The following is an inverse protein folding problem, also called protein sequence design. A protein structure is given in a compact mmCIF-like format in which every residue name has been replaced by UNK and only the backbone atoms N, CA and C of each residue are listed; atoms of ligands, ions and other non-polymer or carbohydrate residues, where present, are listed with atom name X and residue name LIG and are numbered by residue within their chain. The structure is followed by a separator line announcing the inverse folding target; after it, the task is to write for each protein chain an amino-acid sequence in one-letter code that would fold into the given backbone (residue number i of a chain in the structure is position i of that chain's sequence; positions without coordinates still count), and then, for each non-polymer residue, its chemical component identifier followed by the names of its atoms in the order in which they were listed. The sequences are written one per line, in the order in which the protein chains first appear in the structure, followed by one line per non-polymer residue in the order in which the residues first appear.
data_IF_029572232566
#
_entry.id   IF_029572232566
#
_cell.length_a   1.000
_cell.length_b   1.000
_cell.length_c   1.000
_cell.angle_alpha   90.00
_cell.angle_beta   90.00
_cell.angle_gamma   90.00
#
_symmetry.space_group_name_H-M   'P 1'
#
loop_
_entity.id
_entity.type
_entity.pdbx_description
1 polymer ?
#
# COMPACT_ATOMS: atom_id res chain seq x y z
N UNK A 1 -28.95 13.11 -7.48
CA UNK A 1 -27.45 13.32 -6.64
C UNK A 1 -26.72 14.04 -8.10
N UNK A 2 -26.82 15.48 -7.39
CA UNK A 2 -25.67 16.41 -8.28
C UNK A 2 -24.77 16.33 -7.93
N UNK A 3 -23.85 15.77 -9.24
CA UNK A 3 -22.42 15.70 -9.15
C UNK A 3 -21.66 17.21 -8.74
N UNK A 4 -20.85 17.27 -7.56
CA UNK A 4 -20.67 18.10 -6.81
C UNK A 4 -19.26 18.22 -8.12
N UNK A 5 -18.98 19.32 -9.17
CA UNK A 5 -18.04 19.92 -9.82
C UNK A 5 -17.04 19.21 -8.38
N UNK A 6 -15.93 18.27 -8.86
CA UNK A 6 -14.57 18.97 -8.14
C UNK A 6 -13.74 19.89 -8.57
N UNK A 7 -14.09 20.84 -7.43
CA UNK A 7 -12.86 22.38 -7.23
C UNK A 7 -11.83 21.55 -6.67
N UNK A 8 -11.11 22.48 -7.16
CA UNK A 8 -9.02 22.06 -7.44
C UNK A 8 -8.95 20.94 -6.11
N UNK A 9 -8.33 19.96 -6.57
CA UNK A 9 -7.97 19.04 -5.66
C UNK A 9 -6.88 19.46 -4.42
N UNK A 10 -7.97 19.27 -3.08
CA UNK A 10 -7.45 19.44 -1.89
C UNK A 10 -5.80 18.99 -1.00
N UNK A 11 -5.10 20.08 -1.36
CA UNK A 11 -3.84 19.41 -0.91
C UNK A 11 -3.69 19.09 0.65
N UNK A 12 -2.64 18.48 1.24
CA UNK A 12 -2.42 18.17 2.61
C UNK A 12 -2.06 19.65 2.96
N UNK A 13 -1.53 20.70 2.17
CA UNK A 13 -0.98 22.14 2.89
C UNK A 13 -2.49 22.75 2.96
N UNK A 14 -3.50 22.60 2.01
CA UNK A 14 -4.54 23.08 1.97
C UNK A 14 -5.38 23.05 3.40
N UNK A 15 -5.89 21.81 3.47
CA UNK A 15 -6.48 21.16 4.66
C UNK A 15 -5.90 20.89 6.31
N UNK A 16 -4.66 21.32 6.16
CA UNK A 16 -3.73 21.59 7.45
C UNK A 16 -3.42 22.95 7.75
N UNK A 17 -3.77 23.74 6.91
CA UNK A 17 -3.63 25.01 7.36
C UNK A 17 -4.11 25.71 8.61
N UNK A 18 -5.08 25.37 9.00
CA UNK A 18 -5.68 25.73 10.02
C UNK A 18 -5.39 25.09 11.19
N UNK A 19 -4.99 23.83 11.13
CA UNK A 19 -4.50 22.85 12.43
C UNK A 19 -3.08 23.37 12.67
N UNK A 20 -2.53 24.18 11.87
CA UNK A 20 -0.78 24.40 11.43
C UNK A 20 -0.92 25.59 11.97
N UNK A 21 -1.99 27.13 11.83
CA UNK A 21 -2.11 28.10 12.23
C UNK A 21 -2.36 28.11 13.90
N UNK A 22 -2.75 26.82 14.27
CA UNK A 22 -3.46 26.88 15.69
C UNK A 22 -2.16 26.25 16.72
N UNK A 23 -1.11 25.12 16.08
CA UNK A 23 0.52 25.09 16.27
C UNK A 23 1.19 26.44 16.64
N UNK A 24 1.06 27.13 15.26
CA UNK A 24 1.78 28.12 15.12
C UNK A 24 1.47 29.00 16.35
N UNK A 25 0.31 29.23 16.74
CA UNK A 25 -0.37 30.14 17.70
C UNK A 25 0.40 29.40 19.19
N UNK A 26 -0.42 28.30 19.38
CA UNK A 26 -0.19 27.88 21.05
C UNK A 26 1.85 27.59 20.86
N UNK A 27 2.85 27.30 19.95
CA UNK A 27 4.10 27.75 20.12
C UNK A 27 4.45 29.04 20.59
N UNK A 28 3.86 29.97 19.47
CA UNK A 28 4.24 31.34 19.98
C UNK A 28 3.91 31.66 21.64
N UNK A 29 3.00 31.54 22.39
CA UNK A 29 2.43 31.92 22.94
C UNK A 29 3.41 31.24 24.26
N UNK A 30 4.23 29.73 23.75
CA UNK A 30 5.17 29.45 24.81
C UNK A 30 6.50 29.74 24.58
N UNK A 31 6.44 30.59 23.84
CA UNK A 31 7.35 31.16 23.50
C UNK A 31 8.52 30.55 22.78
N UNK A 32 8.56 29.92 21.80
CA UNK A 32 9.01 28.67 20.73
C UNK A 32 9.73 29.49 19.97
N UNK A 33 10.86 29.59 19.32
CA UNK A 33 11.26 30.09 18.64
C UNK A 33 10.46 29.96 17.32
N UNK A 34 10.51 31.63 16.73
CA UNK A 34 10.16 31.42 15.08
C UNK A 34 10.12 30.58 13.75
N UNK A 35 11.85 30.26 14.00
CA UNK A 35 12.23 29.17 12.83
C UNK A 35 12.05 27.77 13.74
N UNK A 36 11.76 27.72 14.58
CA UNK A 36 11.55 25.94 15.57
C UNK A 36 9.89 25.85 14.71
N UNK A 37 9.11 26.80 14.76
CA UNK A 37 7.73 26.44 14.83
C UNK A 37 7.36 26.68 13.05
N UNK A 38 8.57 27.19 12.05
CA UNK A 38 8.04 26.96 10.80
C UNK A 38 8.58 25.61 10.18
N UNK A 39 10.39 25.64 10.78
CA UNK A 39 10.47 23.88 10.47
C UNK A 39 9.75 23.11 11.04
N UNK A 40 9.01 23.10 12.26
CA UNK A 40 7.77 21.91 12.33
C UNK A 40 6.74 21.71 11.57
N UNK A 41 5.64 23.09 10.96
CA UNK A 41 5.28 23.21 9.96
C UNK A 41 5.39 22.55 8.51
N UNK A 42 6.32 23.10 8.21
CA UNK A 42 7.31 22.45 6.67
C UNK A 42 7.25 21.04 7.21
N UNK A 43 7.72 20.38 8.14
CA UNK A 43 8.17 18.74 8.13
C UNK A 43 6.46 18.48 8.37
N UNK A 44 5.37 18.66 8.73
CA UNK A 44 4.05 18.16 8.34
C UNK A 44 3.69 18.20 9.68
N UNK A 45 4.23 18.41 11.06
CA UNK A 45 3.20 18.72 12.16
C UNK A 45 2.38 19.75 12.41
N UNK A 46 1.32 19.65 13.03
CA UNK A 46 0.00 20.02 13.22
C UNK A 46 -0.72 19.93 14.56
N UNK A 47 -1.68 20.79 15.14
CA UNK A 47 -1.99 20.80 15.83
C UNK A 47 -3.63 20.96 15.72
N UNK A 48 -4.94 20.10 16.84
CA UNK A 48 -6.07 19.82 16.96
C UNK A 48 -6.19 20.78 17.96
N UNK A 49 -7.94 21.26 18.15
CA UNK A 49 -8.55 21.82 18.91
C UNK A 49 -8.79 21.05 19.99
N UNK A 50 -8.79 19.93 19.88
CA UNK A 50 -9.48 18.83 20.72
C UNK A 50 -8.75 18.41 21.54
N UNK A 51 -7.59 18.52 21.17
CA UNK A 51 -6.32 18.18 22.17
C UNK A 51 -5.27 18.64 22.07
N UNK A 52 -5.34 20.42 22.73
CA UNK A 52 -4.47 21.23 22.74
C UNK A 52 -2.74 21.44 22.94
N UNK A 53 -2.97 20.06 24.18
CA UNK A 53 -1.20 19.91 24.64
C UNK A 53 -0.55 18.99 23.50
N UNK A 54 -1.06 18.40 22.71
CA UNK A 54 -0.29 17.47 21.73
C UNK A 54 -0.10 17.87 20.21
N UNK A 55 0.98 17.66 19.85
CA UNK A 55 1.16 17.86 18.46
C UNK A 55 1.38 16.57 17.85
N UNK A 56 0.99 16.85 16.39
CA UNK A 56 0.81 15.35 15.76
C UNK A 56 1.69 16.10 14.14
N UNK A 57 1.69 14.37 13.86
CA UNK A 57 3.20 14.18 12.51
C UNK A 57 2.22 13.23 11.73
N UNK A 58 1.71 14.33 10.73
CA UNK A 58 0.82 13.88 9.49
C UNK A 58 2.34 12.97 8.65
N UNK A 59 3.34 12.29 9.18
CA UNK A 59 4.31 11.46 8.26
C UNK A 59 3.64 10.01 9.46
N UNK A 60 3.52 9.89 10.26
CA UNK A 60 3.20 8.78 10.73
C UNK A 60 1.28 8.61 11.92
N UNK A 61 0.84 9.46 11.39
CA UNK A 61 -0.42 9.18 11.60
C UNK A 61 -0.50 9.53 13.44
N UNK A 62 -1.69 9.69 13.59
CA UNK A 62 -2.17 10.26 15.20
C UNK A 62 -2.81 8.38 16.28
N UNK A 63 -2.13 7.58 15.20
CA UNK A 63 -2.71 6.35 15.99
C UNK A 63 -1.93 5.69 17.02
N UNK A 64 -0.34 5.78 16.79
CA UNK A 64 0.07 5.39 17.56
C UNK A 64 1.32 6.97 18.47
N UNK A 65 0.84 6.62 20.19
CA UNK A 65 1.72 7.52 21.06
C UNK A 65 2.72 7.52 20.75
N UNK A 66 3.47 8.44 21.08
CA UNK A 66 5.33 8.82 20.38
C UNK A 66 5.50 8.61 19.15
N UNK A 67 5.18 8.45 17.98
CA UNK A 67 4.97 7.69 17.15
C UNK A 67 5.29 8.97 15.96
N UNK A 68 3.91 9.12 15.93
CA UNK A 68 2.92 10.43 15.63
C UNK A 68 2.16 11.44 16.06
N UNK A 69 1.96 11.44 17.26
CA UNK A 69 1.27 12.01 18.30
C UNK A 69 2.43 12.11 19.70
N UNK A 70 2.62 13.80 19.57
CA UNK A 70 3.80 13.71 20.98
C UNK A 70 2.62 15.10 22.25
N UNK A 71 3.14 14.58 23.60
CA UNK A 71 3.08 15.85 24.47
C UNK A 71 3.93 17.57 23.62
N UNK A 72 3.27 18.01 23.80
CA UNK A 72 3.77 19.54 23.25
C UNK A 72 5.40 19.50 23.88
N UNK A 73 5.85 19.71 24.93
CA UNK A 73 6.76 19.57 26.03
C UNK A 73 7.61 18.45 26.13
N UNK A 74 7.13 17.35 25.12
CA UNK A 74 8.12 16.43 25.16
C UNK A 74 8.78 16.31 24.07
N UNK A 75 8.21 16.96 22.76
CA UNK A 75 8.62 17.18 21.72
C UNK A 75 9.48 18.33 21.72
N UNK A 76 9.47 19.32 22.46
CA UNK A 76 10.27 20.46 21.87
C UNK A 76 11.80 20.03 22.96
N UNK A 77 11.84 19.73 23.43
CA UNK A 77 12.70 19.14 24.23
C UNK A 77 13.57 18.19 23.78
N UNK A 78 13.02 17.24 22.97
CA UNK A 78 14.19 16.27 21.90
C UNK A 78 14.47 16.77 20.94
N UNK A 79 14.82 18.21 20.69
CA UNK A 79 15.35 19.05 19.79
C UNK A 79 16.61 19.34 20.56
N UNK A 80 16.26 19.75 21.58
CA UNK A 80 17.60 20.42 22.45
C UNK A 80 18.63 19.58 22.90
N UNK A 81 17.99 18.71 23.40
CA UNK A 81 19.19 17.65 24.16
C UNK A 81 19.50 16.58 23.26
N UNK A 82 19.35 16.14 22.17
CA UNK A 82 19.54 14.90 21.72
C UNK A 82 18.30 13.94 22.08
N UNK A 83 17.52 13.36 21.18
CA UNK A 83 16.88 12.45 21.32
C UNK A 83 17.21 11.37 22.73
N UNK A 84 16.17 11.65 23.65
CA UNK A 84 16.65 10.58 24.85
C UNK A 84 16.85 9.06 24.10
N UNK A 85 17.69 8.60 23.94
CA UNK A 85 17.82 7.10 23.67
C UNK A 85 16.89 6.40 24.35
N UNK A 86 16.01 6.32 25.11
CA UNK A 86 15.17 5.82 26.29
C UNK A 86 13.66 6.05 25.22
N UNK A 87 13.56 7.07 24.18
CA UNK A 87 12.57 7.44 23.97
C UNK A 87 12.44 6.49 22.28
N UNK A 88 13.52 6.33 21.56
CA UNK A 88 14.23 6.02 20.02
C UNK A 88 13.61 4.73 20.01
N UNK A 89 12.47 4.09 19.30
CA UNK A 89 11.77 3.19 19.06
C UNK A 89 12.33 2.15 17.72
N UNK A 90 13.47 1.71 17.74
CA UNK A 90 14.97 1.48 16.77
C UNK A 90 14.03 -0.22 16.80
N UNK A 91 13.72 -0.81 15.41
CA UNK A 91 13.59 -1.94 15.13
C UNK A 91 14.86 -2.64 15.19
N UNK A 92 15.31 -4.11 15.59
CA UNK A 92 16.05 -4.62 15.56
C UNK A 92 17.21 -4.82 14.01
N UNK A 93 18.26 -4.77 13.75
CA UNK A 93 18.80 -4.59 12.19
C UNK A 93 19.44 -5.62 12.38
N UNK A 94 20.01 -6.55 11.53
CA UNK A 94 20.43 -8.07 11.09
C UNK A 94 20.69 -7.87 9.63
N UNK A 95 22.35 -8.26 9.05
CA UNK A 95 22.99 -8.60 8.18
C UNK A 95 22.74 -9.84 7.88
N UNK A 96 22.18 -10.28 7.20
CA UNK A 96 22.46 -11.96 5.99
C UNK A 96 22.84 -11.76 4.99
N UNK A 97 23.21 -13.05 4.75
CA UNK A 97 24.17 -14.05 3.56
C UNK A 97 23.20 -14.80 2.88
N UNK A 98 22.11 -14.85 3.57
CA UNK A 98 21.33 -16.26 3.02
C UNK A 98 19.92 -16.16 3.40
N UNK A 99 19.11 -16.57 2.74
CA UNK A 99 17.55 -16.81 3.07
C UNK A 99 17.39 -17.42 4.15
N UNK A 100 17.66 -18.60 4.91
CA UNK A 100 17.97 -18.84 5.90
C UNK A 100 17.65 -18.18 7.21
N UNK A 101 18.57 -17.45 6.88
CA UNK A 101 18.94 -16.90 8.67
C UNK A 101 18.10 -15.78 8.82
N UNK A 102 17.07 -15.72 7.81
CA UNK A 102 15.69 -14.45 8.62
C UNK A 102 14.69 -15.45 9.24
N UNK A 103 15.07 -17.02 8.91
CA UNK A 103 14.08 -18.00 10.40
C UNK A 103 14.61 -18.18 11.40
N UNK A 104 16.04 -18.68 10.85
CA UNK A 104 17.03 -18.95 12.10
C UNK A 104 17.07 -17.81 13.47
N UNK A 105 16.75 -16.38 12.77
CA UNK A 105 17.00 -15.43 13.65
C UNK A 105 15.53 -15.13 14.33
N UNK A 106 14.52 -15.09 13.32
CA UNK A 106 13.10 -15.23 14.13
C UNK A 106 13.04 -16.74 14.77
N UNK A 107 13.35 -17.41 14.61
CA UNK A 107 13.42 -18.59 15.66
C UNK A 107 14.20 -18.80 17.04
N UNK A 108 14.88 -17.74 16.75
CA UNK A 108 16.25 -17.91 18.06
C UNK A 108 15.30 -17.27 19.59
N UNK A 109 14.22 -16.61 19.81
CA UNK A 109 13.56 -15.99 20.55
C UNK A 109 12.29 -17.07 20.91
N UNK A 110 11.64 -17.00 21.90
CA UNK A 110 10.54 -18.02 22.09
C UNK A 110 8.76 -16.83 21.40
N UNK A 111 9.25 -15.94 21.80
CA UNK A 111 8.59 -14.76 21.30
C UNK A 111 8.47 -14.43 19.97
N UNK A 112 9.42 -14.43 19.25
CA UNK A 112 9.73 -13.93 17.67
C UNK A 112 9.45 -15.74 17.07
N UNK A 113 9.96 -16.62 17.75
CA UNK A 113 9.39 -17.91 17.10
C UNK A 113 7.72 -18.05 17.02
N UNK A 114 7.28 -17.52 18.00
CA UNK A 114 5.24 -18.00 18.38
C UNK A 114 4.62 -16.93 17.27
N UNK A 115 5.24 -15.53 16.81
CA UNK A 115 4.47 -14.99 15.56
C UNK A 115 5.24 -15.34 14.87
N UNK A 116 6.32 -16.12 13.91
CA UNK A 116 6.54 -16.70 13.09
C UNK A 116 5.43 -17.88 12.54
N UNK A 117 5.76 -18.88 13.44
CA UNK A 117 5.20 -20.06 13.53
C UNK A 117 3.59 -20.03 13.48
N UNK A 118 2.85 -18.76 13.34
CA UNK A 118 1.59 -18.17 13.76
C UNK A 118 1.31 -17.06 12.27
N UNK A 119 1.68 -17.22 11.58
CA UNK A 119 2.18 -16.53 10.56
C UNK A 119 1.83 -15.45 10.78
N UNK A 120 1.96 -14.57 11.95
CA UNK A 120 1.52 -13.22 12.11
C UNK A 120 2.65 -11.76 11.75
N UNK A 121 4.13 -12.12 11.04
CA UNK A 121 4.92 -11.35 10.43
C UNK A 121 4.32 -11.57 8.87
N UNK A 122 4.72 -10.37 8.64
CA UNK A 122 4.79 -9.87 7.08
C UNK A 122 5.88 -9.15 6.36
N UNK A 123 6.30 -8.78 5.30
CA UNK A 123 7.46 -8.65 4.93
C UNK A 123 7.32 -7.75 3.29
N UNK A 124 8.57 -7.41 3.50
CA UNK A 124 8.65 -6.13 2.75
C UNK A 124 10.17 -6.49 1.92
N UNK A 125 10.33 -6.78 0.46
CA UNK A 125 11.75 -6.47 0.37
C UNK A 125 11.43 -5.19 -0.62
N UNK A 126 12.85 -4.32 -1.03
CA UNK A 126 13.37 -3.26 -1.42
C UNK A 126 14.89 -3.60 -2.33
N UNK A 127 15.18 -3.01 -2.92
CA UNK A 127 16.51 -2.75 -3.74
C UNK A 127 17.52 -2.44 -2.78
N UNK A 128 16.88 -1.09 -2.00
CA UNK A 128 17.60 0.06 -1.36
C UNK A 128 16.59 0.21 -0.61
N UNK A 129 17.74 0.76 0.45
CA UNK A 129 16.88 1.68 1.85
C UNK A 129 16.64 3.13 1.42
N UNK A 130 15.04 3.36 1.76
CA UNK A 130 15.07 5.02 1.44
C UNK A 130 15.31 5.62 2.86
N UNK A 131 15.68 7.01 2.82
CA UNK A 131 15.67 7.58 3.59
C UNK A 131 15.19 9.05 3.60
N UNK A 132 14.41 9.83 4.19
CA UNK A 132 14.40 11.36 4.37
C UNK A 132 15.27 12.07 5.71
N UNK A 133 15.40 13.28 5.47
CA UNK A 133 15.59 14.02 6.32
C UNK A 133 14.99 15.42 6.31
N UNK A 134 13.79 15.55 7.20
CA UNK A 134 13.07 16.99 7.72
C UNK A 134 13.84 17.89 8.07
N UNK A 135 13.20 18.75 7.64
CA UNK A 135 13.62 20.39 9.10
C UNK A 135 13.30 20.25 10.39
N UNK A 136 12.66 19.16 11.04
CA UNK A 136 12.43 18.90 12.43
C UNK A 136 11.84 17.40 12.25
N UNK A 137 13.05 16.78 12.36
CA UNK A 137 12.79 15.32 12.04
C UNK A 137 12.22 14.65 13.19
N UNK A 138 11.52 13.38 13.60
CA UNK A 138 10.96 12.55 14.35
C UNK A 138 11.57 11.81 15.19
N UNK A 139 11.24 12.25 16.65
CA UNK A 139 12.21 12.19 17.17
C UNK A 139 12.01 10.78 18.06
N UNK A 140 11.31 9.67 17.55
CA UNK A 140 11.55 8.52 18.14
C UNK A 140 12.00 7.68 16.94
N UNK A 141 11.49 7.70 16.05
CA UNK A 141 11.70 7.53 14.42
C UNK A 141 13.11 7.80 13.51
N UNK A 142 13.81 8.94 13.86
CA UNK A 142 14.61 8.80 13.07
C UNK A 142 16.39 8.38 13.90
N UNK A 143 17.35 8.50 13.10
CA UNK A 143 18.48 8.07 13.58
C UNK A 143 19.24 9.18 13.92
N UNK A 144 20.15 8.87 14.44
CA UNK A 144 21.12 10.05 15.19
C UNK A 144 21.48 11.36 14.52
N UNK A 145 21.74 10.55 12.95
CA UNK A 145 21.54 11.83 11.93
C UNK A 145 20.92 12.60 11.63
N UNK A 146 19.35 12.32 11.86
CA UNK A 146 17.80 12.85 12.00
C UNK A 146 17.36 11.93 10.64
N UNK A 147 17.68 11.09 9.76
CA UNK A 147 17.68 10.56 8.65
C UNK A 147 16.18 9.45 9.57
N UNK A 148 15.25 9.59 8.41
CA UNK A 148 13.92 8.53 9.02
C UNK A 148 13.60 7.75 7.72
N UNK A 149 13.61 6.66 8.15
CA UNK A 149 13.22 5.74 6.84
C UNK A 149 11.72 5.70 6.43
N UNK A 150 12.10 5.47 5.24
CA UNK A 150 10.81 6.09 4.19
C UNK A 150 10.21 4.51 3.70
N UNK A 151 9.17 3.85 4.49
CA UNK A 151 8.36 2.71 3.85
C UNK A 151 7.05 2.91 3.43
N UNK A 152 6.47 3.01 2.21
CA UNK A 152 5.81 3.72 1.55
C UNK A 152 5.01 3.39 0.11
N UNK A 153 4.34 3.40 0.02
CA UNK A 153 2.96 2.59 -1.10
C UNK A 153 3.68 3.31 -2.31
N UNK A 154 3.51 3.02 -3.62
CA UNK A 154 4.25 3.20 -4.68
C UNK A 154 4.06 4.78 -5.12
N UNK A 155 2.38 4.97 -5.33
CA UNK A 155 1.84 6.08 -5.42
C UNK A 155 2.42 7.47 -4.68
N UNK A 156 3.01 7.10 -3.42
CA UNK A 156 3.37 8.15 -2.69
C UNK A 156 5.08 8.71 -3.16
N UNK A 157 5.56 7.79 -3.61
CA UNK A 157 7.03 8.02 -3.99
C UNK A 157 7.20 9.31 -4.87
N UNK A 158 6.03 10.06 -5.48
CA UNK A 158 6.22 10.89 -6.32
C UNK A 158 6.12 12.90 -5.89
N UNK A 159 5.79 12.21 -4.59
CA UNK A 159 6.15 13.42 -3.23
C UNK A 159 7.10 13.31 -2.50
N UNK A 160 8.28 12.70 -2.43
CA UNK A 160 9.37 11.92 -2.09
C UNK A 160 10.09 13.76 -1.51
N UNK A 161 9.99 14.86 -2.72
CA UNK A 161 10.35 16.15 -3.03
C UNK A 161 10.05 16.90 -1.79
N UNK A 162 8.38 16.63 -1.77
CA UNK A 162 7.80 17.74 -1.38
C UNK A 162 6.78 16.72 -1.10
N UNK A 163 6.21 16.42 0.60
CA UNK A 163 5.08 15.41 0.89
C UNK A 163 3.91 16.17 1.41
N UNK A 164 4.19 17.91 1.31
CA UNK A 164 3.02 19.05 1.85
C UNK A 164 2.48 19.34 0.58
N UNK A 165 2.09 18.43 -0.49
CA UNK A 165 1.90 18.77 -1.95
C UNK A 165 0.81 17.49 -2.18
N UNK A 166 1.30 16.36 -1.41
CA UNK A 166 0.11 15.34 -1.59
C UNK A 166 -1.38 15.30 -1.52
N UNK A 167 -1.51 15.07 -2.42
CA UNK A 167 -3.11 15.13 -3.14
C UNK A 167 -3.99 14.61 -1.55
N UNK A 168 -5.04 15.06 -1.28
CA UNK A 168 -6.07 14.09 -0.94
C UNK A 168 -6.96 13.48 -1.63
N UNK A 169 -7.12 13.58 -2.21
CA UNK A 169 -8.36 13.39 -3.41
C UNK A 169 -7.19 12.85 -4.38
N UNK A 170 -5.71 12.12 -4.26
CA UNK A 170 -5.66 11.28 -4.45
C UNK A 170 -6.23 9.55 -3.92
N UNK A 171 -7.51 9.53 -4.62
CA UNK A 171 -8.83 8.77 -4.00
C UNK A 171 -7.80 7.47 -4.50
N UNK A 172 -8.43 6.12 -3.64
CA UNK A 172 -8.05 4.84 -4.09
C UNK A 172 -8.81 4.86 -5.84
N UNK A 173 -8.96 5.43 -6.40
CA UNK A 173 -9.41 5.07 -7.73
C UNK A 173 -8.86 3.55 -8.18
N UNK A 174 -9.41 2.86 -7.67
CA UNK A 174 -9.29 1.74 -8.08
C UNK A 174 -10.32 1.89 -9.33
N UNK A 175 -10.05 0.95 -10.20
CA UNK A 175 -10.32 1.08 -11.63
C UNK A 175 -11.21 0.11 -11.67
N UNK A 176 -11.76 -0.82 -10.54
CA UNK A 176 -12.67 -1.65 -10.53
C UNK A 176 -14.05 -0.90 -10.21
N UNK A 177 -13.74 0.23 -9.46
CA UNK A 177 -15.05 1.27 -8.92
C UNK A 177 -15.39 1.93 -10.08
N UNK A 178 -15.12 1.92 -11.49
CA UNK A 178 -15.49 3.26 -12.45
C UNK A 178 -16.43 1.72 -13.37
N UNK A 179 -16.61 1.98 -14.53
CA UNK A 179 -17.10 1.33 -15.68
C UNK A 179 -15.98 0.76 -16.76
N UNK A 180 -14.58 1.12 -16.71
CA UNK A 180 -13.42 1.10 -17.23
C UNK A 180 -13.11 -0.50 -17.03
N UNK A 181 -13.58 -0.85 -15.71
CA UNK A 181 -13.50 -2.39 -15.70
C UNK A 181 -14.30 -3.38 -15.94
N UNK A 182 -15.70 -2.77 -16.66
CA UNK A 182 -16.76 -3.65 -16.76
C UNK A 182 -16.26 -4.39 -17.70
N UNK A 183 -15.16 -4.73 -18.60
CA UNK A 183 -14.80 -5.68 -19.45
C UNK A 183 -14.02 -7.04 -18.77
N UNK A 184 -13.45 -6.77 -17.52
CA UNK A 184 -13.02 -7.45 -17.00
C UNK A 184 -13.68 -8.18 -16.08
N UNK A 185 -15.00 -7.06 -14.97
CA UNK A 185 -15.89 -7.94 -14.06
C UNK A 185 -16.55 -8.88 -15.16
N UNK A 186 -17.12 -8.39 -16.13
CA UNK A 186 -17.63 -9.23 -17.34
C UNK A 186 -17.53 -10.34 -18.18
N UNK A 187 -16.17 -10.51 -18.10
CA UNK A 187 -15.59 -11.59 -18.55
C UNK A 187 -16.01 -12.50 -19.33
N UNK A 188 -16.08 -13.18 -20.04
CA UNK A 188 -17.01 -14.61 -20.22
C UNK A 188 -18.49 -14.30 -20.34
N UNK A 189 -18.80 -13.16 -20.34
CA UNK A 189 -20.41 -12.80 -20.85
C UNK A 189 -20.35 -12.14 -21.92
N UNK A 190 -20.90 -12.37 -23.05
CA UNK A 190 -21.21 -12.21 -24.56
C UNK A 190 -22.14 -11.03 -24.67
N UNK A 191 -21.84 -10.10 -25.27
CA UNK A 191 -22.60 -8.71 -25.55
C UNK A 191 -23.28 -8.69 -24.10
N UNK A 192 -22.37 -7.90 -23.13
CA UNK A 192 -23.19 -8.07 -21.30
C UNK A 192 -23.64 -6.76 -21.32
N UNK A 193 -22.79 -5.34 -22.48
CA UNK A 193 -23.25 -4.29 -22.34
C UNK A 193 -25.18 -4.02 -22.94
N UNK A 194 -25.38 -5.34 -23.29
CA UNK A 194 -26.74 -5.58 -24.18
C UNK A 194 -27.47 -5.76 -23.26
N UNK A 195 -27.49 -6.85 -21.97
CA UNK A 195 -28.15 -7.25 -21.35
C UNK A 195 -29.26 -6.51 -20.71
N UNK A 196 -28.74 -5.43 -20.00
CA UNK A 196 -30.02 -4.82 -19.36
C UNK A 196 -30.95 -4.00 -20.37
N UNK A 197 -30.73 -3.63 -21.49
CA UNK A 197 -31.78 -3.44 -22.98
C UNK A 197 -32.44 -4.20 -23.22
N UNK A 198 -32.08 -5.60 -23.49
CA UNK A 198 -32.37 -6.50 -24.04
C UNK A 198 -33.91 -6.97 -23.07
N UNK A 199 -33.19 -7.51 -21.90
CA UNK A 199 -34.02 -7.43 -20.60
C UNK A 199 -35.70 -6.68 -20.31
N UNK A 200 -35.20 -5.48 -20.70
CA UNK A 200 -36.33 -4.60 -20.60
C UNK A 200 -36.88 -4.81 -21.95
N UNK A 201 -36.42 -5.22 -22.83
CA UNK A 201 -37.50 -4.99 -24.36
C UNK A 201 -38.35 -6.10 -24.18
N UNK A 202 -38.02 -7.21 -23.65
CA UNK A 202 -38.74 -8.48 -23.47
C UNK A 202 -39.51 -8.71 -22.20
N UNK A 203 -39.41 -7.71 -21.21
CA UNK A 203 -39.88 -8.33 -19.63
C UNK A 203 -40.62 -6.71 -19.05
N UNK A 204 -40.07 -5.71 -19.95
CA UNK A 204 -40.81 -4.18 -19.17
C UNK A 204 -39.85 -3.36 -18.34
N UNK A 205 -40.51 -3.06 -17.46
CA UNK A 205 -39.60 -2.19 -16.20
C UNK A 205 -39.44 -3.80 -15.35
N UNK A 206 -38.19 -3.45 -14.88
CA UNK A 206 -37.96 -4.51 -13.74
C UNK A 206 -37.32 -4.45 -12.53
N UNK A 207 -37.60 -5.00 -11.81
CA UNK A 207 -36.61 -4.84 -9.94
C UNK A 207 -35.08 -5.60 -10.74
N UNK A 208 -34.16 -5.52 -10.18
CA UNK A 208 -33.17 -6.14 -9.58
C UNK A 208 -33.06 -7.23 -9.38
N UNK A 209 -33.87 -7.91 -8.61
CA UNK A 209 -34.50 -9.41 -8.17
C UNK A 209 -34.87 -10.55 -9.61
N UNK A 210 -35.74 -9.95 -10.40
CA UNK A 210 -36.22 -9.98 -11.55
C UNK A 210 -35.38 -11.09 -11.93
N UNK A 211 -33.97 -10.13 -12.65
CA UNK A 211 -32.88 -10.62 -13.01
C UNK A 211 -32.03 -11.64 -12.44
N UNK A 212 -32.42 -12.01 -10.78
CA UNK A 212 -31.58 -13.45 -10.52
C UNK A 212 -32.50 -14.50 -11.21
N UNK A 213 -33.82 -13.89 -11.12
CA UNK A 213 -34.62 -15.35 -11.32
C UNK A 213 -34.67 -15.90 -12.73
N UNK A 214 -33.95 -15.00 -13.60
CA UNK A 214 -34.16 -14.85 -15.19
C UNK A 214 -33.77 -16.95 -15.20
N UNK A 215 -34.05 -16.99 -15.95
CA UNK A 215 -33.72 -18.43 -17.35
C UNK A 215 -32.46 -18.84 -17.67
N UNK A 216 -32.18 -17.31 -18.35
CA UNK A 216 -30.80 -16.89 -18.58
C UNK A 216 -29.70 -17.20 -18.07
N UNK A 217 -28.57 -18.17 -17.83
CA UNK A 217 -27.83 -17.94 -17.29
C UNK A 217 -26.44 -16.66 -17.64
N UNK A 218 -26.75 -15.95 -18.32
CA UNK A 218 -25.34 -14.78 -18.93
C UNK A 218 -26.41 -13.47 -18.08
N UNK A 219 -27.58 -13.79 -18.17
CA UNK A 219 -28.20 -12.88 -17.24
C UNK A 219 -28.48 -12.70 -15.42
N UNK A 220 -28.40 -13.85 -15.28
CA UNK A 220 -28.00 -14.23 -13.73
C UNK A 220 -26.49 -13.76 -13.83
N UNK A 221 -25.40 -14.50 -14.41
CA UNK A 221 -24.20 -14.10 -14.21
C UNK A 221 -24.18 -12.42 -14.07
N UNK A 222 -24.76 -12.00 -14.90
CA UNK A 222 -24.77 -10.46 -15.41
C UNK A 222 -25.26 -9.62 -13.82
N UNK A 223 -26.20 -10.16 -13.85
CA UNK A 223 -26.57 -9.63 -12.69
C UNK A 223 -26.00 -9.80 -11.24
N UNK A 224 -25.64 -10.93 -10.41
CA UNK A 224 -24.29 -10.75 -9.77
C UNK A 224 -23.28 -10.64 -9.02
N UNK A 225 -22.63 -10.29 -10.43
CA UNK A 225 -21.57 -9.48 -10.60
C UNK A 225 -21.75 -8.07 -10.44
N UNK A 226 -22.88 -7.40 -11.15
CA UNK A 226 -23.02 -6.49 -10.81
C UNK A 226 -23.79 -5.94 -9.87
N UNK A 227 -24.33 -6.74 -8.93
CA UNK A 227 -25.26 -6.75 -7.48
C UNK A 227 -23.82 -6.64 -6.51
N UNK A 228 -22.43 -7.37 -6.80
CA UNK A 228 -21.90 -7.72 -5.90
C UNK A 228 -20.78 -6.44 -5.95
N UNK A 229 -20.69 -5.90 -7.36
CA UNK A 229 -19.18 -5.32 -7.36
C UNK A 229 -19.87 -3.45 -7.67
N UNK A 230 -21.11 -3.32 -7.65
CA UNK A 230 -21.78 -1.59 -8.05
C UNK A 230 -22.92 -1.78 -7.18
N UNK A 231 -23.49 -2.14 -6.95
CA UNK A 231 -25.18 -2.26 -5.99
C UNK A 231 -24.69 -2.87 -4.46
N UNK A 232 -24.02 -3.54 -3.95
CA UNK A 232 -23.61 -3.90 -2.57
C UNK A 232 -22.04 -3.77 -2.33
N UNK A 233 -21.41 -2.83 -3.26
CA UNK A 233 -20.12 -2.41 -3.09
C UNK A 233 -19.82 -1.79 -1.86
N UNK A 234 -20.07 -2.18 -0.08
CA UNK A 234 -19.24 -1.70 0.64
C UNK A 234 -17.86 -1.47 0.41
N UNK A 235 -17.06 -0.42 0.13
CA UNK A 235 -15.78 -0.40 -0.04
C UNK A 235 -14.94 -1.93 -0.47
N UNK A 236 -15.27 -2.15 -1.48
CA UNK A 236 -14.18 -2.96 -2.30
C UNK A 236 -12.80 -2.89 -1.87
N UNK A 237 -12.22 -2.27 -1.36
CA UNK A 237 -10.44 -2.39 -1.05
C UNK A 237 -9.63 -3.54 -1.45
N UNK A 238 -10.61 -4.75 -1.11
CA UNK A 238 -10.20 -5.74 -1.98
C UNK A 238 -9.84 -6.05 -3.11
N UNK A 239 -9.97 -5.40 -3.76
CA UNK A 239 -9.91 -5.61 -5.43
C UNK A 239 -8.60 -4.32 -5.98
N UNK A 240 -8.50 -3.12 -5.29
CA UNK A 240 -7.50 -2.36 -4.82
C UNK A 240 -5.92 -3.46 -4.88
N UNK A 241 -6.06 -4.58 -3.86
CA UNK A 241 -5.42 -5.26 -3.74
C UNK A 241 -4.72 -6.48 -4.80
N UNK A 242 -6.22 -7.15 -5.55
CA UNK A 242 -6.03 -7.45 -6.76
C UNK A 242 -5.53 -6.17 -7.85
N UNK A 243 -5.71 -5.43 -8.24
CA UNK A 243 -5.17 -4.28 -8.93
C UNK A 243 -4.04 -3.43 -8.87
N UNK A 244 -3.22 -3.93 -7.93
CA UNK A 244 -2.18 -3.76 -7.33
C UNK A 244 -0.81 -4.62 -7.95
N UNK A 245 -1.52 -6.03 -7.72
CA UNK A 245 -0.28 -7.06 -8.15
C UNK A 245 -0.04 -7.14 -9.37
N UNK A 246 -0.88 -6.38 -10.39
CA UNK A 246 -1.06 -6.39 -11.70
C UNK A 246 -0.60 -5.12 -12.21
N UNK A 247 -0.10 -4.57 -11.48
CA UNK A 247 0.84 -3.14 -11.61
C UNK A 247 0.42 -1.94 -11.25
N UNK A 248 -1.25 -1.80 -11.11
CA UNK A 248 -2.17 -0.44 -10.99
C UNK A 248 -1.66 0.12 -9.68
N UNK A 249 -0.81 1.52 -9.59
CA UNK A 249 -0.81 2.43 -8.29
C UNK A 249 -1.67 2.36 -7.20
N UNK A 250 -1.84 2.02 -5.93
CA UNK A 250 -2.77 2.32 -4.79
C UNK A 250 -2.23 2.91 -3.74
N UNK A 251 -2.77 3.26 -3.09
CA UNK A 251 -2.61 3.68 -1.52
C UNK A 251 -2.05 2.58 -0.70
N UNK A 252 -1.95 1.43 -1.05
CA UNK A 252 -1.63 0.40 -0.36
C UNK A 252 -0.36 -0.25 -0.45
N UNK A 253 0.30 -0.43 0.50
CA UNK A 253 1.60 -0.61 0.86
C UNK A 253 1.49 -2.66 0.74
N UNK A 254 2.44 -2.82 -0.08
CA UNK A 254 2.74 -3.76 -0.87
C UNK A 254 3.72 -4.63 0.12
N UNK A 255 2.91 -5.94 1.00
CA UNK A 255 3.99 -7.04 1.57
C UNK A 255 3.27 -8.35 1.52
N UNK A 256 4.25 -9.25 1.50
CA UNK A 256 3.99 -10.75 1.82
C UNK A 256 4.39 -11.07 3.20
N UNK A 257 3.57 -12.62 3.58
CA UNK A 257 3.43 -13.54 4.62
C UNK A 257 4.82 -13.95 4.47
N UNK A 258 5.32 -14.10 2.89
CA UNK A 258 6.53 -15.28 2.80
C UNK A 258 7.50 -14.64 2.73
N UNK A 259 8.72 -14.51 3.37
CA UNK A 259 10.04 -13.83 3.26
C UNK A 259 10.76 -14.16 2.23
N UNK A 260 10.82 -15.06 1.49
CA UNK A 260 11.23 -15.46 0.42
C UNK A 260 10.70 -14.91 -1.00
N UNK A 261 9.79 -14.57 -0.88
CA UNK A 261 8.43 -13.42 -2.12
C UNK A 261 9.42 -11.86 -1.93
N UNK A 262 9.58 -11.69 -0.37
CA UNK A 262 10.21 -10.17 -0.24
C UNK A 262 11.64 -10.17 -0.53
N UNK A 263 12.50 -11.15 -0.26
CA UNK A 263 13.94 -11.55 -0.76
C UNK A 263 14.05 -11.26 -2.75
N UNK A 264 12.93 -11.97 -2.95
CA UNK A 264 12.91 -11.96 -4.50
C UNK A 264 12.98 -10.25 -5.15
N UNK A 265 12.27 -9.85 -4.53
CA UNK A 265 11.92 -8.05 -4.96
C UNK A 265 12.92 -7.20 -4.57
N UNK A 266 13.92 -8.18 -3.18
CA UNK A 266 14.50 -7.19 -2.86
C UNK A 266 16.11 -7.51 -3.80
N UNK A 267 15.79 -8.78 -4.38
CA UNK A 267 17.07 -9.18 -5.56
C UNK A 267 17.07 -8.87 -6.70
N UNK A 268 15.90 -8.46 -6.98
CA UNK A 268 15.55 -8.30 -8.78
C UNK A 268 15.43 -6.91 -8.92
N UNK A 269 15.55 -6.59 -9.89
CA UNK A 269 15.26 -5.37 -11.12
C UNK A 269 14.37 -5.48 -11.68
N UNK A 270 13.03 -4.42 -11.69
CA UNK A 270 11.75 -4.24 -12.58
C UNK A 270 13.11 -3.27 -13.62
N UNK A 271 12.34 -3.69 -14.55
CA UNK A 271 12.45 -3.06 -15.68
C UNK A 271 11.42 -3.03 -17.11
N UNK A 272 11.15 -1.82 -17.34
CA UNK A 272 10.12 -0.81 -18.34
C UNK A 272 11.28 -1.45 -19.75
N UNK A 273 10.48 -2.71 -20.74
CA UNK A 273 11.57 -2.32 -21.91
C UNK A 273 10.28 -1.28 -22.73
N UNK A 274 11.43 -0.79 -24.36
CA UNK A 274 11.36 -0.33 -24.85
C UNK A 274 9.85 -0.24 -26.12
N UNK A 275 9.53 -1.78 -26.11
CA UNK A 275 8.07 -2.62 -26.47
C UNK A 275 6.72 -1.96 -25.54
N UNK A 276 7.34 -1.42 -24.23
CA UNK A 276 6.24 -1.12 -23.14
C UNK A 276 5.90 -1.96 -22.35
N UNK A 277 6.47 -3.40 -22.28
CA UNK A 277 6.64 -4.28 -21.55
C UNK A 277 7.48 -4.14 -20.26
N UNK A 278 7.86 -5.05 -19.20
CA UNK A 278 8.34 -5.06 -18.00
C UNK A 278 9.01 -6.28 -18.12
N UNK A 279 9.69 -6.45 -17.07
CA UNK A 279 10.92 -7.47 -16.70
C UNK A 279 11.26 -7.11 -15.25
N UNK A 280 11.19 -8.76 -15.11
CA UNK A 280 12.50 -8.35 -13.64
C UNK A 280 13.70 -9.10 -14.11
N UNK A 281 14.87 -8.90 -13.66
CA UNK A 281 16.17 -9.21 -13.45
C UNK A 281 17.28 -8.95 -12.51
N UNK A 282 17.75 -10.41 -12.28
CA UNK A 282 18.50 -10.36 -10.97
C UNK A 282 19.81 -9.16 -10.91
N UNK A 283 19.88 -8.98 -9.87
CA UNK A 283 20.90 -7.95 -9.18
C UNK A 283 22.23 -8.66 -9.20
N UNK A 284 23.36 -8.32 -10.14
CA UNK A 284 24.89 -9.02 -9.88
C UNK A 284 25.10 -9.13 -8.67
N UNK A 285 25.93 -10.50 -8.98
CA UNK A 285 26.65 -11.04 -7.65
C UNK A 285 27.79 -9.81 -6.66
N UNK A 286 28.09 -9.95 -5.85
CA UNK A 286 28.20 -8.21 -4.89
C UNK A 286 28.02 -6.90 -5.64
N UNK A 287 26.49 -7.14 -5.50
CA UNK A 287 25.62 -5.74 -6.03
C UNK A 287 24.42 -5.40 -5.10
N UNK A 288 24.28 -6.34 -3.85
CA UNK A 288 23.36 -6.56 -3.10
C UNK A 288 23.32 -5.69 -2.17
N UNK A 289 22.00 -4.78 -2.17
CA UNK A 289 22.17 -3.70 -1.66
C UNK A 289 20.99 -3.29 -0.48
N UNK A 290 20.08 -4.67 -0.90
CA UNK A 290 18.37 -5.15 -0.70
C UNK A 290 18.31 -4.87 0.59
N UNK A 291 17.36 -5.05 1.04
CA UNK A 291 16.25 -4.85 2.28
C UNK A 291 15.28 -5.21 2.91
N UNK A 292 15.07 -6.24 3.45
CA UNK A 292 13.30 -7.04 4.28
C UNK A 292 13.42 -6.70 5.32
N UNK A 293 12.48 -5.31 5.47
CA UNK A 293 11.41 -4.92 6.07
C UNK A 293 10.59 -5.97 6.78
N UNK A 294 10.77 -6.87 8.01
CA UNK A 294 9.82 -7.83 9.08
C UNK A 294 8.74 -6.31 9.65
N UNK A 295 7.46 -6.53 9.70
CA UNK A 295 6.08 -6.16 10.76
C UNK A 295 5.23 -7.26 11.10
N UNK A 296 4.86 -6.48 11.86
CA UNK A 296 4.30 -7.33 13.01
C UNK A 296 2.89 -5.95 13.49
N UNK A 297 1.57 -6.31 12.88
CA UNK A 297 0.53 -5.71 12.51
C UNK A 297 -0.38 -6.16 13.83
N UNK A 298 -0.27 -5.52 15.06
CA UNK A 298 -1.05 -6.11 16.16
C UNK A 298 -2.62 -6.03 15.73
N UNK A 299 -2.86 -4.40 15.45
CA UNK A 299 -3.98 -3.84 15.46
C UNK A 299 -3.92 -2.91 14.48
N UNK A 300 -4.86 -3.16 13.26
CA UNK A 300 -5.53 -3.99 12.86
C UNK A 300 -4.64 -5.33 12.43
N UNK A 301 -4.79 -6.53 12.49
CA UNK A 301 -4.03 -7.90 12.13
C UNK A 301 -4.42 -7.72 10.59
N UNK A 302 -3.33 -8.07 10.02
CA UNK A 302 -3.64 -7.87 8.75
C UNK A 302 -4.10 -9.47 7.91
N UNK A 303 -4.46 -9.18 7.08
CA UNK A 303 -4.61 -10.95 6.34
C UNK A 303 -4.42 -11.25 5.28
N UNK A 304 -4.12 -12.05 4.68
CA UNK A 304 -3.44 -12.72 3.90
C UNK A 304 -4.55 -12.74 2.80
N UNK A 305 -3.72 -12.33 1.76
CA UNK A 305 -4.85 -11.86 -0.10
C UNK A 305 -5.23 -13.41 -0.56
N UNK A 306 -4.95 -14.14 -0.14
CA UNK A 306 -5.39 -15.19 -0.38
C UNK A 306 -6.87 -15.90 -0.27
N UNK A 307 -6.75 -15.19 1.54
CA UNK A 307 -8.36 -16.05 2.00
C UNK A 307 -9.17 -14.97 1.98
N UNK A 308 -8.51 -13.31 1.39
CA UNK A 308 -9.27 -12.84 0.65
C UNK A 308 -10.18 -12.92 -0.50
N UNK A 309 -8.97 -13.51 -1.28
CA UNK A 309 -9.35 -13.74 -2.71
C UNK A 309 -10.87 -14.94 -2.65
N UNK A 310 -10.09 -15.73 -2.09
CA UNK A 310 -11.33 -16.95 -1.85
C UNK A 310 -12.58 -16.22 -1.76
N UNK A 311 -13.04 -15.17 -0.71
CA UNK A 311 -14.22 -14.69 -0.49
C UNK A 311 -14.23 -13.64 -1.82
N UNK A 312 -13.65 -13.29 -2.72
CA UNK A 312 -14.41 -12.39 -3.47
C UNK A 312 -14.65 -12.94 -4.57
N UNK A 313 -16.39 -13.04 -4.43
CA UNK A 313 -17.46 -13.53 -5.09
C UNK A 313 -17.37 -13.43 -6.59
N UNK A 314 -16.92 -11.64 -6.33
CA UNK A 314 -17.05 -10.73 -7.86
C UNK A 314 -15.85 -11.62 -9.00
N UNK A 315 -15.00 -12.04 -8.32
CA UNK A 315 -13.81 -12.61 -9.40
C UNK A 315 -13.88 -13.85 -9.19
N UNK A 316 -15.16 -14.94 -9.11
CA UNK A 316 -14.89 -16.37 -8.68
C UNK A 316 -14.71 -17.42 -10.18
N UNK A 317 -14.85 -15.90 -11.29
CA UNK A 317 -15.20 -16.61 -12.41
C UNK A 317 -13.65 -16.60 -13.37
N UNK A 318 -12.92 -15.50 -12.72
CA UNK A 318 -11.81 -15.19 -13.15
C UNK A 318 -10.40 -15.16 -11.78
N UNK A 319 -9.93 -16.45 -11.65
CA UNK A 319 -8.88 -16.98 -9.98
C UNK A 319 -7.53 -16.24 -10.55
N UNK A 320 -7.52 -14.83 -9.98
CA UNK A 320 -5.99 -13.79 -9.87
C UNK A 320 -4.92 -14.39 -9.40
N UNK A 321 -3.97 -15.08 -9.72
CA UNK A 321 -3.05 -16.02 -9.33
C UNK A 321 -1.93 -15.54 -8.90
N UNK A 322 -1.30 -14.24 -9.20
CA UNK A 322 -0.42 -13.27 -8.65
C UNK A 322 -0.18 -13.30 -7.46
N UNK A 323 -1.52 -12.52 -6.73
CA UNK A 323 -1.82 -12.40 -5.01
C UNK A 323 -1.60 -13.50 -4.67
N UNK A 324 -2.09 -14.74 -4.93
CA UNK A 324 -2.59 -16.12 -4.12
C UNK A 324 -0.96 -16.46 -4.12
N UNK A 325 -0.31 -16.29 -5.67
CA UNK A 325 1.36 -17.30 -5.07
C UNK A 325 2.09 -15.99 -4.46
N UNK A 326 2.21 -15.12 -4.58
CA UNK A 326 3.08 -13.99 -3.69
C UNK A 326 2.79 -14.08 -2.39
N UNK A 327 1.32 -14.85 -1.45
CA UNK A 327 0.84 -14.55 -0.24
C UNK A 327 0.64 -13.14 0.16
N UNK A 328 0.24 -12.30 -0.75
CA UNK A 328 0.12 -10.63 -0.21
C UNK A 328 -0.71 -10.24 1.11
N UNK A 329 -0.20 -9.39 1.39
CA UNK A 329 -1.14 -8.17 2.05
C UNK A 329 -1.46 -7.00 1.68
N UNK A 330 -2.07 -5.98 1.91
CA UNK A 330 -2.49 -4.49 1.28
C UNK A 330 -2.88 -3.70 2.17
N UNK A 331 -2.18 -3.27 3.70
CA UNK A 331 -2.34 -2.37 4.54
C UNK A 331 -2.68 -0.70 3.83
N UNK A 332 -3.28 -0.15 4.04
CA UNK A 332 -3.61 1.40 3.19
C UNK A 332 -3.46 1.95 4.12
N UNK A 333 -2.26 3.16 3.63
CA UNK A 333 -1.90 4.24 4.39
C UNK A 333 -2.46 5.39 3.72
N UNK A 334 -3.22 6.29 4.34
CA UNK A 334 -3.52 7.30 3.29
C UNK A 334 -2.48 8.97 3.76
N UNK A 335 -3.41 9.94 3.07
CA UNK A 335 -2.24 11.37 2.97
C UNK A 335 -2.17 11.43 4.13
N UNK A 336 -2.08 11.50 5.20
CA UNK A 336 -2.15 11.95 6.67
C UNK A 336 -1.64 10.91 7.72
N UNK A 337 -0.93 9.90 7.23
CA UNK A 337 -0.15 9.18 7.89
C UNK A 337 0.60 8.13 6.83
N UNK A 338 1.16 8.68 5.97
CA UNK A 338 1.74 8.17 4.31
C UNK A 338 2.99 6.71 4.72
N UNK A 339 3.53 7.32 5.95
CA UNK A 339 4.85 6.66 6.14
C UNK A 339 4.62 5.56 7.94
N UNK A 340 3.15 5.65 8.23
CA UNK A 340 3.21 4.76 9.28
C UNK A 340 3.47 3.73 9.27
N UNK A 341 3.21 2.88 8.09
CA UNK A 341 4.39 1.83 8.31
C UNK A 341 5.43 1.28 8.82
N UNK A 342 6.47 2.34 8.90
CA UNK A 342 7.93 2.41 9.55
C UNK A 342 6.91 2.26 11.24
N UNK A 343 6.06 2.50 11.69
CA UNK A 343 5.88 2.18 13.04
C UNK A 343 5.47 0.95 13.73
N UNK A 344 4.91 -0.11 12.62
CA UNK A 344 5.16 -1.35 12.35
C UNK A 344 6.63 -2.85 12.19
N UNK A 345 7.20 -1.69 11.55
CA UNK A 345 8.45 -2.64 12.05
C UNK A 345 8.97 -3.60 13.09
N UNK A 346 9.51 -4.70 13.19
CA UNK A 346 9.77 -5.46 13.70
C UNK A 346 11.16 -5.68 14.06
N UNK A 347 11.77 -5.85 12.90
CA UNK A 347 12.95 -6.53 12.38
C UNK A 347 13.21 -5.76 11.00
N UNK A 348 14.39 -5.42 10.71
CA UNK A 348 15.23 -4.86 9.22
C UNK A 348 16.40 -6.15 9.26
N UNK A 349 16.44 -6.42 7.99
CA UNK A 349 17.21 -7.44 7.26
C UNK A 349 17.74 -6.74 6.03
N UNK A 350 19.68 -6.39 6.43
CA UNK A 350 19.99 -5.76 5.25
C UNK A 350 21.02 -6.99 4.73
N UNK A 351 20.82 -7.10 3.22
CA UNK A 351 21.37 -8.48 2.30
C UNK A 351 22.87 -7.76 2.51
N UNK A 352 23.58 -8.34 2.60
CA UNK A 352 25.06 -8.68 2.29
C UNK A 352 25.34 -8.70 1.30
N UNK A 353 26.34 -7.75 0.04
CA UNK A 353 26.72 -7.44 -0.84
C UNK A 353 26.58 -8.87 -1.79
N UNK A 354 27.49 -10.09 -0.89
CA UNK A 354 27.24 -11.36 -1.92
C UNK A 354 26.21 -12.88 -1.53
N UNK A 355 25.10 -11.70 -0.91
CA UNK A 355 24.13 -12.64 -0.63
C UNK A 355 23.57 -13.57 -1.71
N UNK A 356 23.62 -14.70 -1.27
CA UNK A 356 23.05 -15.98 -1.88
C UNK A 356 21.26 -15.96 -1.90
N UNK A 357 21.15 -15.89 -3.43
CA UNK A 357 19.92 -15.74 -4.10
C UNK A 357 19.24 -17.11 -4.53
N UNK A 358 20.26 -18.20 -4.11
CA UNK A 358 19.60 -19.50 -4.44
C UNK A 358 18.36 -19.75 -3.69
N UNK A 359 17.17 -20.55 -4.07
CA UNK A 359 15.63 -20.79 -3.25
C UNK A 359 14.90 -20.25 -3.17
N UNK A 360 14.87 -18.96 -4.03
CA UNK A 360 13.80 -17.95 -4.20
C UNK A 360 12.75 -18.27 -5.09
N UNK A 361 11.74 -18.20 -4.86
CA UNK A 361 11.08 -17.86 -6.25
C UNK A 361 11.41 -17.44 -7.48
N UNK A 362 11.07 -18.16 -8.45
CA UNK A 362 11.32 -17.64 -9.93
C UNK A 362 10.47 -16.49 -10.24
N UNK A 363 10.50 -15.95 -11.02
CA UNK A 363 9.87 -14.76 -12.22
C UNK A 363 8.23 -15.27 -12.60
N UNK A 364 8.64 -16.32 -13.12
CA UNK A 364 7.95 -17.35 -13.92
C UNK A 364 6.83 -17.73 -12.57
N UNK A 365 6.90 -18.03 -11.86
CA UNK A 365 6.17 -18.36 -10.26
C UNK A 365 5.26 -17.47 -9.68
N UNK A 366 6.12 -16.05 -9.58
CA UNK A 366 5.39 -15.13 -8.85
C UNK A 366 4.95 -14.05 -10.14
N UNK A 367 4.78 -14.19 -10.96
CA UNK A 367 4.42 -13.24 -12.56
C UNK A 367 3.99 -14.50 -13.53
N UNK A 368 2.78 -15.53 -13.69
CA UNK A 368 2.42 -16.31 -14.61
C UNK A 368 1.78 -15.48 -15.40
N UNK A 369 2.08 -15.92 -16.37
CA UNK A 369 1.81 -15.53 -17.84
C UNK A 369 0.37 -15.86 -18.72
N UNK A 370 0.17 -14.91 -19.48
CA UNK A 370 -1.30 -15.51 -20.06
C UNK A 370 -1.90 -16.83 -20.03
N UNK A 371 -1.21 -17.90 -20.43
CA UNK A 371 -1.87 -19.48 -20.97
C UNK A 371 -1.71 -19.69 -19.07
N UNK A 372 -1.19 -19.60 -17.58
CA UNK A 372 -1.18 -19.46 -16.53
C UNK A 372 -2.66 -18.70 -15.92
N UNK A 373 -2.49 -17.64 -15.78
CA UNK A 373 -3.74 -16.69 -14.91
C UNK A 373 -4.17 -16.00 -16.02
N UNK A 374 -5.81 -16.58 -16.13
CA UNK A 374 -6.86 -15.94 -16.99
C UNK A 374 -7.47 -14.90 -16.38
N UNK A 375 -7.19 -14.02 -15.02
CA UNK A 375 -7.49 -12.86 -14.92
C UNK A 375 -6.48 -12.27 -15.17
N UNK A 376 -5.00 -11.85 -15.49
CA UNK A 376 -4.14 -11.29 -16.29
C UNK A 376 -4.39 -11.21 -17.55
N UNK A 377 -4.39 -12.70 -18.79
CA UNK A 377 -5.39 -12.26 -19.95
C UNK A 377 -6.54 -11.76 -19.95
N UNK A 378 -7.45 -11.63 -19.16
CA UNK A 378 -8.75 -11.14 -19.36
C UNK A 378 -8.17 -9.29 -19.32
N UNK A 379 -7.21 -9.24 -18.04
CA UNK A 379 -6.94 -7.63 -18.21
C UNK A 379 -5.85 -7.27 -18.89
N UNK A 380 -5.15 -7.97 -19.82
CA UNK A 380 -4.57 -7.82 -21.35
C UNK A 380 -5.14 -7.37 -22.34
N UNK A 381 -6.61 -8.10 -22.68
CA UNK A 381 -7.73 -8.19 -23.80
C UNK A 381 -8.59 -7.02 -23.45
N UNK A 382 -8.89 -6.35 -22.16
CA UNK A 382 -8.90 -5.00 -21.80
C UNK A 382 -8.51 -3.94 -22.25
N UNK A 383 -7.49 -4.10 -21.54
CA UNK A 383 -6.43 -2.82 -21.27
C UNK A 383 -6.30 -2.66 -23.29
N UNK A 384 -6.41 -3.23 -24.14
CA UNK A 384 -6.13 -2.88 -25.45
C UNK A 384 -7.31 -2.44 -25.81
N UNK A 385 -8.74 -2.04 -25.22
CA UNK A 385 -9.75 -1.35 -25.53
C UNK A 385 -9.65 -0.01 -25.13
N UNK A 386 -8.67 -0.19 -23.82
CA UNK A 386 -9.35 1.06 -22.69
C UNK A 386 -8.14 1.25 -22.49
N UNK A 387 -7.96 2.67 -22.42
CA UNK A 387 -6.87 3.19 -21.91
C UNK A 387 -6.59 3.75 -20.40
N UNK A 388 -7.90 3.61 -20.09
CA UNK A 388 -7.70 3.68 -18.10
C UNK A 388 -6.81 2.52 -17.81
N UNK A 389 -6.83 1.28 -18.19
CA UNK A 389 -6.29 0.39 -17.84
C UNK A 389 -4.62 0.22 -18.02
N UNK A 390 -4.03 1.41 -18.73
CA UNK A 390 -2.61 1.36 -18.99
C UNK A 390 -1.86 1.24 -17.48
N UNK A 391 -1.97 1.34 -16.70
CA UNK A 391 -1.51 1.11 -15.06
C UNK A 391 -1.36 -0.47 -15.00
N UNK A 392 -2.03 -1.52 -15.32
CA UNK A 392 -1.89 -2.71 -15.27
C UNK A 392 -0.46 -2.76 -16.52
N UNK A 393 0.27 -3.68 -15.51
CA UNK A 393 1.66 -4.17 -16.35
C UNK A 393 1.78 -5.36 -16.84
N UNK A 394 2.04 -5.40 -18.33
CA UNK A 394 2.58 -6.24 -19.65
C UNK A 394 4.02 -6.47 -19.40
N UNK A 395 4.24 -7.93 -19.20
CA UNK A 395 5.18 -8.63 -18.34
C UNK A 395 5.90 -9.64 -20.38
N UNK A 396 6.88 -9.25 -20.41
CA UNK A 396 7.77 -9.98 -21.05
C UNK A 396 8.62 -11.36 -20.01
N UNK A 397 8.38 -12.15 -20.57
CA UNK A 397 8.63 -13.97 -19.97
C UNK A 397 10.12 -14.55 -20.85
#
# INVERSE_FOLDING_TARGET
MTFLTRNSPDTFETRYRKQQNLLCFELRQKGVKEITIEQLCRSGYYMVEWEPNKIFDSFYGASLALRGQFNTDILLRSKDYGIEASIALRPQEYYISKIEQISEILSADERSKYYLDNGYFSYRGQRNEYTVKREFSNPTLSNENGDERLIIPGCWRKYKSNFNKRKIDADLEDVFSTGDADDIIYHGINDYQQIPSNYFKRNGYFSANELIDSTDPAEQAYYERWWQLKANAEYNSELAIVSQHYGFDTTGLDLTFDYKTACFFATQRFEMQTNGKAQYRPVGDGQHEGVIYCFYFRIPTITSTKDIIKNLTSLQHLHPLRPVRQQCALPFFLFDNFNEATCYLYAVFHLNKDFDSQGLPTKEYLFPGRGDDQFYDAVLKAKGNNRALNGFVEYDF
#
